data_IF_375946954937
#
_entry.id   IF_375946954937
#
_cell.length_a   1.000
_cell.length_b   1.000
_cell.length_c   1.000
_cell.angle_alpha   90.00
_cell.angle_beta   90.00
_cell.angle_gamma   90.00
#
_symmetry.space_group_name_H-M   'P 1'
#
loop_
_entity.id
_entity.type
_entity.pdbx_description
1 polymer ?
#
# COMPACT_ATOMS: atom_id res chain seq x y z
N UNK A 1 32.39 -10.90 -32.67
CA UNK A 1 32.35 -11.53 -31.15
C UNK A 1 31.19 -11.95 -31.03
N UNK A 2 30.50 -13.23 -31.68
CA UNK A 2 29.11 -13.78 -31.55
C UNK A 2 28.25 -13.51 -30.04
N UNK A 3 27.38 -12.56 -29.85
CA UNK A 3 26.77 -12.59 -28.77
C UNK A 3 26.28 -13.73 -27.92
N UNK A 4 26.80 -14.75 -27.16
CA UNK A 4 26.39 -15.74 -26.49
C UNK A 4 25.05 -15.39 -26.78
N UNK A 5 24.09 -16.24 -26.76
CA UNK A 5 22.82 -16.66 -26.05
C UNK A 5 22.66 -16.22 -24.65
N UNK A 6 22.17 -14.76 -23.97
CA UNK A 6 21.91 -14.37 -22.78
C UNK A 6 21.52 -15.59 -22.39
N UNK A 7 21.88 -16.42 -21.15
CA UNK A 7 21.14 -17.43 -21.16
C UNK A 7 20.23 -16.40 -19.44
N UNK A 8 18.82 -16.82 -19.67
CA UNK A 8 18.00 -16.23 -18.57
C UNK A 8 18.66 -16.35 -17.28
N UNK A 9 18.86 -16.13 -16.49
CA UNK A 9 19.23 -16.23 -15.17
C UNK A 9 18.67 -15.39 -14.18
N UNK A 10 17.54 -16.14 -13.02
CA UNK A 10 17.17 -15.41 -12.10
C UNK A 10 18.43 -15.86 -10.97
N UNK A 11 18.22 -14.44 -10.13
CA UNK A 11 19.46 -14.82 -8.83
C UNK A 11 19.18 -16.24 -8.21
N UNK A 12 20.24 -16.60 -7.53
CA UNK A 12 19.37 -17.59 -6.73
C UNK A 12 18.33 -16.92 -5.09
N UNK A 13 18.50 -16.15 -4.48
CA UNK A 13 18.51 -15.42 -3.52
C UNK A 13 17.88 -16.07 -2.68
N UNK A 14 16.59 -15.51 -2.09
CA UNK A 14 15.80 -16.79 -1.16
C UNK A 14 14.59 -16.83 -2.07
N UNK A 15 14.98 -17.45 -3.04
CA UNK A 15 13.28 -17.90 -4.34
C UNK A 15 12.89 -19.12 -3.36
N UNK A 16 11.99 -19.98 -3.80
CA UNK A 16 11.94 -21.44 -3.20
C UNK A 16 12.59 -21.72 -4.93
N UNK A 17 13.15 -22.81 -5.13
CA UNK A 17 14.27 -23.25 -5.41
C UNK A 17 13.40 -23.93 -6.92
N UNK A 18 11.84 -24.39 -7.01
CA UNK A 18 11.17 -25.03 -7.74
C UNK A 18 10.82 -22.95 -8.06
N UNK A 19 10.11 -22.41 -8.09
CA UNK A 19 9.64 -21.32 -8.31
C UNK A 19 10.07 -20.86 -9.05
N UNK A 20 11.77 -20.30 -8.80
CA UNK A 20 12.52 -19.82 -9.49
C UNK A 20 12.88 -20.77 -10.51
N UNK A 21 13.23 -21.94 -10.91
CA UNK A 21 12.97 -22.48 -11.98
C UNK A 21 11.82 -22.62 -12.96
N UNK A 22 10.89 -22.74 -12.52
CA UNK A 22 9.23 -22.19 -13.13
C UNK A 22 9.60 -20.96 -13.76
N UNK A 23 9.85 -19.55 -13.18
CA UNK A 23 10.18 -18.54 -13.60
C UNK A 23 11.07 -18.44 -14.62
N UNK A 24 12.15 -19.36 -14.49
CA UNK A 24 13.53 -19.08 -16.01
C UNK A 24 12.86 -19.61 -17.35
N UNK A 25 11.98 -20.63 -16.55
CA UNK A 25 11.62 -21.60 -18.12
C UNK A 25 10.37 -20.47 -18.70
N UNK A 26 9.88 -19.99 -17.80
CA UNK A 26 8.87 -18.95 -18.50
C UNK A 26 9.44 -17.83 -19.47
N UNK A 27 10.03 -17.15 -18.77
CA UNK A 27 11.37 -16.35 -19.04
C UNK A 27 11.74 -16.70 -20.41
N UNK A 28 12.50 -17.90 -20.71
CA UNK A 28 12.80 -18.29 -21.88
C UNK A 28 11.97 -18.63 -22.79
N UNK A 29 10.57 -18.87 -22.59
CA UNK A 29 9.90 -19.33 -23.46
C UNK A 29 8.88 -18.54 -24.17
N UNK A 30 9.19 -17.10 -23.44
CA UNK A 30 8.57 -15.60 -23.62
C UNK A 30 9.74 -14.51 -24.23
N UNK A 31 10.97 -15.21 -24.08
CA UNK A 31 11.99 -13.91 -24.80
C UNK A 31 11.27 -13.27 -26.06
N UNK A 32 11.36 -12.13 -26.46
CA UNK A 32 10.79 -11.30 -27.32
C UNK A 32 10.00 -11.48 -27.92
N UNK A 33 8.86 -12.08 -27.19
CA UNK A 33 7.46 -12.43 -27.85
C UNK A 33 6.67 -11.76 -27.97
N UNK A 34 6.86 -10.19 -27.68
CA UNK A 34 6.38 -9.22 -27.36
C UNK A 34 4.78 -9.62 -26.27
N UNK A 35 5.38 -9.93 -24.73
CA UNK A 35 4.85 -10.10 -23.97
C UNK A 35 5.13 -9.28 -22.48
N UNK A 36 4.26 -9.42 -21.20
CA UNK A 36 4.65 -9.01 -20.65
C UNK A 36 3.89 -9.62 -19.16
N UNK A 37 3.83 -9.20 -18.11
CA UNK A 37 3.85 -9.59 -16.51
C UNK A 37 3.59 -8.69 -16.29
N UNK A 38 2.61 -8.91 -14.59
CA UNK A 38 1.77 -7.58 -14.07
C UNK A 38 1.90 -8.11 -12.41
N UNK A 39 2.01 -7.37 -11.80
CA UNK A 39 2.22 -7.52 -10.56
C UNK A 39 1.56 -6.18 -9.43
N UNK A 40 1.26 -6.84 -8.21
CA UNK A 40 0.68 -5.82 -7.27
C UNK A 40 1.88 -5.40 -6.69
N UNK A 41 1.79 -4.07 -5.83
CA UNK A 41 2.83 -3.69 -4.90
C UNK A 41 3.18 -3.99 -4.08
N UNK A 42 2.57 -3.85 -2.93
CA UNK A 42 2.70 -3.80 -1.16
C UNK A 42 2.19 -5.36 -0.93
N UNK A 43 3.40 -5.64 -0.23
CA UNK A 43 3.70 -6.97 0.46
C UNK A 43 3.40 -8.01 -0.82
N UNK A 44 3.44 -7.95 -2.16
CA UNK A 44 3.93 -8.91 -3.25
C UNK A 44 5.65 -8.27 -3.89
N UNK A 45 5.53 -7.06 -4.53
CA UNK A 45 6.92 -6.63 -4.76
C UNK A 45 7.85 -6.33 -4.19
N UNK A 46 7.52 -5.66 -2.40
CA UNK A 46 7.99 -5.47 -1.61
C UNK A 46 7.65 -5.82 -0.29
N UNK A 47 8.20 -5.69 1.33
CA UNK A 47 7.57 -6.42 2.09
C UNK A 47 7.07 -4.92 2.42
N UNK A 48 5.42 -5.47 3.44
CA UNK A 48 4.61 -4.40 4.07
C UNK A 48 4.09 -3.85 3.04
N UNK A 49 3.19 -2.41 3.51
CA UNK A 49 2.24 -2.01 2.72
C UNK A 49 2.89 -0.23 2.75
N UNK A 50 3.28 0.29 1.55
CA UNK A 50 3.36 1.86 1.63
C UNK A 50 2.54 3.05 1.63
N UNK A 51 0.77 2.42 1.65
CA UNK A 51 0.36 3.18 2.30
C UNK A 51 0.20 3.59 3.87
N UNK A 52 -0.06 2.28 4.45
CA UNK A 52 0.13 2.22 5.80
C UNK A 52 1.30 2.78 6.30
N UNK A 53 2.14 2.69 6.11
CA UNK A 53 3.73 3.53 6.45
C UNK A 53 3.84 4.67 6.07
N UNK A 54 3.05 5.59 4.74
CA UNK A 54 3.15 6.73 5.12
C UNK A 54 1.85 6.92 6.08
N UNK A 55 0.66 6.70 5.92
CA UNK A 55 -0.56 6.82 7.20
C UNK A 55 -0.07 7.38 8.36
N UNK A 56 1.15 5.85 9.20
CA UNK A 56 1.50 5.71 10.18
C UNK A 56 3.07 7.10 10.20
N UNK A 57 3.56 7.34 9.01
CA UNK A 57 4.66 8.60 8.62
C UNK A 57 4.18 9.83 9.22
N UNK A 58 2.95 10.31 8.95
CA UNK A 58 1.89 11.32 8.46
C UNK A 58 1.22 11.71 10.09
N UNK A 59 1.19 10.61 11.18
CA UNK A 59 0.74 10.48 12.30
C UNK A 59 2.26 11.04 12.82
N UNK A 60 2.89 10.24 12.71
CA UNK A 60 4.37 10.21 13.89
C UNK A 60 4.85 11.77 13.46
N UNK A 61 4.68 12.46 12.26
CA UNK A 61 5.15 13.50 12.15
C UNK A 61 4.00 14.75 11.76
N UNK A 62 3.42 14.56 12.11
CA UNK A 62 2.35 15.48 12.38
C UNK A 62 2.20 16.17 10.80
N UNK A 63 2.29 15.75 9.71
CA UNK A 63 2.05 15.90 8.34
C UNK A 63 1.29 16.53 7.70
N UNK A 64 0.68 17.51 7.79
CA UNK A 64 -1.16 17.75 7.22
C UNK A 64 -1.04 18.85 6.54
N UNK A 65 -1.50 19.61 5.32
CA UNK A 65 -1.82 20.37 4.61
C UNK A 65 -2.91 20.72 5.12
N UNK A 66 -4.08 20.23 5.30
CA UNK A 66 -5.30 20.34 6.45
C UNK A 66 -5.33 21.41 8.04
N UNK A 67 -6.14 22.52 7.43
CA UNK A 67 -6.55 23.28 8.58
C UNK A 67 -7.80 22.30 9.56
N UNK A 68 -7.76 22.62 10.80
CA UNK A 68 -8.39 21.92 11.68
C UNK A 68 -9.93 21.57 11.26
N UNK A 69 -10.89 22.63 9.94
CA UNK A 69 -12.24 22.22 9.66
C UNK A 69 -11.92 21.55 8.73
N UNK A 70 -10.86 21.73 7.70
CA UNK A 70 -10.57 20.67 6.43
C UNK A 70 -10.22 19.24 7.01
N UNK A 71 -9.83 18.80 7.80
CA UNK A 71 -9.23 17.65 9.11
C UNK A 71 -10.49 17.15 9.31
N UNK A 72 -11.36 17.82 9.75
CA UNK A 72 -12.24 17.83 10.88
C UNK A 72 -13.76 16.88 9.49
N UNK A 73 -13.36 17.67 8.28
CA UNK A 73 -13.99 16.97 7.84
C UNK A 73 -13.50 15.70 6.77
N UNK A 74 -12.66 15.87 6.52
CA UNK A 74 -12.44 14.65 5.78
C UNK A 74 -11.96 13.53 6.62
N UNK A 75 -12.02 13.40 7.95
CA UNK A 75 -11.77 12.29 8.74
C UNK A 75 -13.38 11.61 8.86
N UNK A 76 -14.35 12.43 8.78
CA UNK A 76 -15.75 12.03 9.15
C UNK A 76 -16.13 11.84 7.22
N UNK A 77 -15.79 11.81 6.22
CA UNK A 77 -16.47 11.91 4.91
C UNK A 77 -16.72 10.38 4.58
N UNK A 78 -17.88 10.55 3.81
CA UNK A 78 -18.75 9.33 3.71
C UNK A 78 -18.91 8.16 5.19
N UNK A 79 -18.37 8.38 5.76
CA UNK A 79 -18.20 7.53 7.23
C UNK A 79 -19.61 7.66 7.93
N UNK A 80 -20.42 6.62 8.26
CA UNK A 80 -21.50 6.08 8.76
C UNK A 80 -21.54 6.60 10.68
N UNK A 81 -22.25 6.60 11.08
CA UNK A 81 -22.19 7.17 12.60
C UNK A 81 -22.86 5.93 13.24
N UNK A 82 -23.50 5.01 12.59
CA UNK A 82 -23.64 3.68 13.32
C UNK A 82 -22.53 3.23 14.44
N UNK A 83 -22.98 2.60 15.37
CA UNK A 83 -22.03 1.68 15.90
C UNK A 83 -21.25 0.59 15.23
N UNK A 84 -19.85 0.71 15.93
CA UNK A 84 -19.25 -0.37 15.13
C UNK A 84 -19.71 -1.44 15.64
N UNK A 85 -19.08 -2.96 15.11
CA UNK A 85 -19.42 -4.35 15.22
C UNK A 85 -18.92 -4.30 16.57
N UNK A 86 -19.28 -5.20 17.80
CA UNK A 86 -19.55 -5.73 19.05
C UNK A 86 -17.83 -5.96 19.40
N UNK A 87 -16.89 -6.07 18.25
CA UNK A 87 -15.59 -6.70 18.82
C UNK A 87 -14.81 -5.05 18.88
N UNK A 88 -14.71 -3.75 18.66
CA UNK A 88 -14.60 -3.13 18.31
C UNK A 88 -15.00 -1.57 19.70
N UNK A 89 -14.58 -2.13 20.86
CA UNK A 89 -14.64 -1.20 22.01
C UNK A 89 -14.07 -0.71 22.60
N UNK A 90 -13.82 0.18 23.71
CA UNK A 90 -12.96 1.09 24.21
C UNK A 90 -12.62 0.27 25.56
N UNK A 91 -11.27 0.67 26.24
CA UNK A 91 -11.03 -0.22 26.98
C UNK A 91 -12.05 -0.76 28.16
N UNK A 92 -13.04 0.37 28.13
CA UNK A 92 -14.32 0.01 29.62
C UNK A 92 -14.96 -0.80 29.15
N UNK A 93 -14.70 -1.05 27.82
CA UNK A 93 -16.17 -2.25 27.23
C UNK A 93 -17.40 -1.53 26.56
N UNK A 94 -17.23 -0.46 26.18
CA UNK A 94 -18.27 0.29 25.28
C UNK A 94 -18.23 0.07 24.00
N UNK A 95 -19.40 -0.08 23.18
CA UNK A 95 -19.22 -0.21 21.86
C UNK A 95 -18.93 1.23 21.34
N UNK A 96 -18.00 1.78 19.69
CA UNK A 96 -17.78 2.81 19.65
C UNK A 96 -18.34 2.80 18.49
N UNK A 97 -18.59 4.26 17.86
CA UNK A 97 -18.56 4.96 16.72
C UNK A 97 -17.94 6.06 16.22
N UNK A 98 -18.16 5.96 14.80
CA UNK A 98 -17.05 7.24 14.02
C UNK A 98 -17.41 8.33 14.55
N UNK A 99 -18.57 8.92 15.22
CA UNK A 99 -18.50 10.67 16.06
C UNK A 99 -17.42 10.83 16.73
N UNK A 100 -17.71 9.53 17.79
CA UNK A 100 -16.73 9.94 19.24
C UNK A 100 -15.48 10.00 18.98
N UNK A 101 -14.78 9.11 18.00
CA UNK A 101 -13.72 9.20 17.81
C UNK A 101 -13.34 10.58 17.11
N UNK A 102 -14.26 10.80 16.03
CA UNK A 102 -13.52 11.58 15.58
C UNK A 102 -13.71 13.11 16.07
N UNK A 103 -14.61 13.29 16.70
CA UNK A 103 -14.76 14.49 17.95
C UNK A 103 -13.55 14.48 19.00
N UNK A 104 -13.03 13.63 19.22
CA UNK A 104 -12.04 13.53 20.41
C UNK A 104 -10.56 14.05 18.99
N UNK A 105 -10.40 13.05 17.92
CA UNK A 105 -9.57 13.30 16.86
C UNK A 105 -9.34 14.63 16.75
N UNK A 106 -10.54 15.76 16.07
CA UNK A 106 -10.34 16.59 15.84
C UNK A 106 -10.42 17.48 17.27
N UNK A 107 -10.56 17.63 18.31
CA UNK A 107 -10.04 18.72 19.54
C UNK A 107 -8.39 18.08 19.79
N UNK A 108 -8.05 17.30 19.32
CA UNK A 108 -6.43 16.87 19.31
C UNK A 108 -6.05 17.79 18.86
N UNK A 109 -6.28 17.42 17.25
CA UNK A 109 -6.02 17.88 16.39
C UNK A 109 -5.37 19.57 16.03
N UNK A 110 -6.98 20.21 16.55
CA UNK A 110 -7.06 21.76 16.79
C UNK A 110 -5.45 22.05 17.95
N UNK A 111 -5.30 21.43 18.87
CA UNK A 111 -3.86 21.75 19.67
C UNK A 111 -2.61 21.44 19.04
N UNK A 112 -2.66 20.34 18.19
CA UNK A 112 -1.50 19.77 17.40
C UNK A 112 -1.50 20.86 16.27
N UNK A 113 -2.44 21.48 15.49
CA UNK A 113 -2.27 22.23 14.30
C UNK A 113 -1.89 23.77 15.17
N UNK A 114 -2.02 24.00 16.21
CA UNK A 114 -1.89 25.46 16.72
C UNK A 114 -0.30 25.64 16.95
N UNK A 115 0.21 24.32 17.61
CA UNK A 115 1.30 24.20 18.52
C UNK A 115 2.22 23.76 17.52
N UNK A 116 2.02 22.94 17.06
CA UNK A 116 3.29 21.97 15.79
C UNK A 116 2.57 22.01 14.45
N UNK A 117 1.83 21.67 14.04
CA UNK A 117 1.81 21.59 12.47
C UNK A 117 1.44 23.25 11.81
N UNK A 118 1.01 24.53 12.13
CA UNK A 118 1.15 25.79 11.19
C UNK A 118 2.48 26.47 12.41
N UNK A 119 2.56 26.35 12.51
CA UNK A 119 3.24 27.13 13.33
C UNK A 119 5.15 26.47 14.33
N UNK A 120 5.16 25.55 14.63
CA UNK A 120 5.76 24.70 14.99
C UNK A 120 6.71 25.07 16.62
N UNK A 121 5.50 25.81 17.19
CA UNK A 121 5.98 26.03 18.84
C UNK A 121 6.60 25.36 19.76
N UNK A 122 6.47 23.92 19.76
CA UNK A 122 7.03 23.07 19.95
C UNK A 122 7.76 22.14 18.95
N UNK A 123 9.00 21.61 19.11
CA UNK A 123 9.65 20.67 18.43
C UNK A 123 9.12 19.47 18.32
N UNK A 124 9.50 18.60 17.45
CA UNK A 124 8.89 17.43 17.02
C UNK A 124 8.80 16.07 18.33
N UNK A 125 10.15 16.36 19.13
CA UNK A 125 9.95 15.99 20.52
C UNK A 125 9.05 16.10 21.24
N UNK A 126 9.19 17.49 21.37
CA UNK A 126 8.54 18.05 22.77
C UNK A 126 6.45 17.71 22.37
N UNK A 127 6.00 17.95 21.09
CA UNK A 127 4.63 17.61 20.96
C UNK A 127 4.61 16.03 20.99
N UNK A 128 5.24 15.32 20.60
CA UNK A 128 5.11 13.94 20.58
C UNK A 128 5.42 13.54 22.07
N UNK A 129 5.32 14.48 23.10
CA UNK A 129 5.38 14.24 24.65
C UNK A 129 3.73 14.12 25.09
N UNK A 130 3.30 15.36 24.74
CA UNK A 130 1.74 15.66 24.98
C UNK A 130 0.84 14.86 25.06
N UNK A 131 -0.42 14.99 26.27
CA UNK A 131 -1.18 13.74 25.56
C UNK A 131 -2.23 13.93 24.54
N UNK A 132 -2.28 15.30 23.86
CA UNK A 132 -2.88 15.47 22.93
C UNK A 132 -2.17 14.90 21.37
N UNK A 133 -1.09 14.55 21.45
CA UNK A 133 -0.27 13.68 20.36
C UNK A 133 -0.50 12.16 20.94
N UNK A 134 -0.57 11.64 22.18
CA UNK A 134 -0.51 10.38 22.39
C UNK A 134 -2.12 10.02 22.42
N UNK A 135 -3.12 10.59 22.22
CA UNK A 135 -4.56 10.90 21.64
C UNK A 135 -4.99 10.15 20.64
N UNK A 136 -4.24 11.20 19.68
CA UNK A 136 -4.56 11.72 18.29
C UNK A 136 -4.23 10.69 17.94
N UNK A 137 -2.82 10.21 18.33
CA UNK A 137 -2.50 8.72 17.45
C UNK A 137 -2.49 7.90 17.51
N UNK A 138 -3.21 7.10 18.65
CA UNK A 138 -3.79 5.86 19.25
C UNK A 138 -5.39 6.04 18.30
N UNK A 139 -5.69 7.10 18.54
CA UNK A 139 -7.49 7.02 18.30
C UNK A 139 -7.28 6.82 16.88
N UNK A 140 -6.49 8.09 15.97
CA UNK A 140 -6.24 7.91 14.67
C UNK A 140 -5.84 6.60 13.83
N UNK A 141 -5.16 5.67 14.79
CA UNK A 141 -4.87 4.04 13.99
C UNK A 141 -6.10 3.36 14.73
N UNK A 142 -6.38 3.07 15.61
CA UNK A 142 -7.84 2.55 15.87
C UNK A 142 -9.05 3.00 15.16
N UNK A 143 -8.78 4.46 14.73
CA UNK A 143 -10.28 4.53 13.74
C UNK A 143 -10.10 4.07 12.21
N UNK A 144 -8.55 3.87 11.78
CA UNK A 144 -8.18 3.40 11.01
C UNK A 144 -8.86 1.73 10.74
N UNK A 145 -8.17 1.23 11.88
CA UNK A 145 -8.53 -0.37 12.00
C UNK A 145 -10.09 -0.71 11.99
N UNK A 146 -10.77 0.42 12.47
CA UNK A 146 -11.92 0.03 12.58
C UNK A 146 -12.85 -0.03 11.05
N UNK A 147 -11.93 0.75 9.44
CA UNK A 147 -12.78 0.58 8.74
C UNK A 147 -13.29 -0.25 7.89
N UNK A 148 -12.18 -1.21 7.67
CA UNK A 148 -12.57 -2.04 6.64
C UNK A 148 -13.22 -3.39 7.34
N UNK A 149 -13.38 -3.07 8.24
CA UNK A 149 -14.17 -4.41 9.05
C UNK A 149 -15.78 -3.76 9.24
N UNK A 150 -16.40 -2.61 9.40
CA UNK A 150 -17.58 -1.94 9.54
C UNK A 150 -18.09 -1.63 8.50
N UNK A 151 -17.18 -0.77 7.65
CA UNK A 151 -17.63 -0.29 6.21
C UNK A 151 -17.25 -0.93 4.84
N UNK A 152 -16.71 0.07 3.77
CA UNK A 152 -16.81 -1.26 1.93
C UNK A 152 -15.63 -0.34 2.51
N UNK A 153 -14.62 -2.03 1.36
CA UNK A 153 -13.82 -1.43 1.29
C UNK A 153 -12.91 -0.37 0.51
N UNK A 154 -13.43 -0.18 -0.38
CA UNK A 154 -13.35 1.63 -1.01
C UNK A 154 -13.29 2.81 -0.42
N UNK A 155 -14.27 2.92 1.08
CA UNK A 155 -14.58 3.55 1.98
C UNK A 155 -13.59 3.61 2.83
N UNK A 156 -12.26 2.62 3.52
CA UNK A 156 -11.58 2.31 4.56
C UNK A 156 -9.97 2.93 3.57
N UNK A 157 -10.39 2.39 2.15
CA UNK A 157 -9.17 3.01 1.06
C UNK A 157 -8.80 4.56 1.41
N UNK A 158 -9.86 5.12 0.85
CA UNK A 158 -10.03 6.45 0.31
C UNK A 158 -9.48 7.37 1.66
N UNK A 159 -10.02 6.73 2.30
CA UNK A 159 -10.05 7.70 4.01
C UNK A 159 -8.59 8.06 4.12
N UNK A 160 -7.81 7.06 4.27
CA UNK A 160 -6.65 7.50 4.13
C UNK A 160 -5.87 8.51 3.18
N UNK A 161 -6.46 8.28 2.13
CA UNK A 161 -6.34 8.92 0.91
C UNK A 161 -6.20 10.56 1.14
N UNK A 162 -7.62 10.77 1.49
CA UNK A 162 -7.87 12.01 1.41
C UNK A 162 -7.35 13.24 2.41
N UNK A 163 -6.57 12.18 3.43
CA UNK A 163 -5.44 12.81 4.37
C UNK A 163 -4.65 13.94 3.90
N UNK A 164 -4.06 13.77 2.23
CA UNK A 164 -3.27 13.93 1.86
C UNK A 164 -3.97 15.22 0.74
N UNK A 165 -4.68 15.51 1.07
CA UNK A 165 -5.61 16.50 0.63
C UNK A 165 -4.92 18.16 0.85
N UNK A 166 -4.88 18.83 -0.38
CA UNK A 166 -4.14 20.37 -0.51
C UNK A 166 -2.75 19.48 -0.76
N UNK A 167 -1.99 18.82 -0.63
CA UNK A 167 -0.89 18.48 -0.99
C UNK A 167 -0.50 18.97 -2.77
N UNK A 168 0.20 19.10 -3.33
CA UNK A 168 0.93 18.71 -4.79
C UNK A 168 1.15 17.60 -4.79
N UNK A 169 0.95 16.86 -6.11
CA UNK A 169 1.73 15.60 -6.17
C UNK A 169 2.94 15.46 -5.65
N UNK A 170 3.90 16.33 -6.29
CA UNK A 170 5.33 16.57 -5.77
C UNK A 170 5.40 16.68 -4.58
N UNK A 171 4.81 17.37 -4.19
CA UNK A 171 4.83 16.77 -2.20
C UNK A 171 4.57 15.84 -1.80
N UNK A 172 3.28 15.24 -2.26
CA UNK A 172 3.29 13.67 -1.57
C UNK A 172 3.95 12.69 -2.36
N UNK A 173 4.95 12.81 -3.55
CA UNK A 173 5.99 12.18 -3.75
C UNK A 173 7.31 12.49 -3.10
N UNK A 174 7.15 13.83 -2.23
CA UNK A 174 8.50 13.83 -1.92
C UNK A 174 8.40 13.33 -0.51
N UNK A 175 6.63 13.34 0.26
CA UNK A 175 6.32 12.55 1.29
C UNK A 175 6.53 11.20 1.50
N UNK A 176 6.05 10.92 0.40
CA UNK A 176 6.42 9.23 0.25
C UNK A 176 7.92 8.75 -0.07
N UNK A 177 8.80 9.78 -0.36
CA UNK A 177 10.15 9.19 -0.32
C UNK A 177 11.08 9.42 0.82
N UNK A 178 10.30 10.57 1.83
CA UNK A 178 10.95 10.29 3.64
C UNK A 178 10.27 9.46 4.30
N UNK A 179 9.15 8.87 3.63
CA UNK A 179 8.56 7.80 4.71
C UNK A 179 8.83 6.37 4.34
N UNK A 180 9.39 6.26 2.58
CA UNK A 180 9.99 4.67 2.54
C UNK A 180 11.18 5.11 3.05
N UNK A 181 11.63 5.51 2.86
CA UNK A 181 13.70 5.59 3.24
C UNK A 181 13.35 5.90 5.17
N UNK A 182 12.79 6.40 5.69
CA UNK A 182 12.20 6.29 7.34
C UNK A 182 12.22 4.47 7.40
N UNK A 183 11.29 4.21 6.29
CA UNK A 183 10.34 3.08 7.14
C UNK A 183 11.22 1.88 7.28
N UNK A 184 12.01 1.90 5.73
CA UNK A 184 12.77 0.80 5.44
C UNK A 184 14.18 0.70 6.70
N UNK A 185 14.30 1.95 7.54
CA UNK A 185 15.16 1.27 8.43
C UNK A 185 14.50 0.87 10.18
N UNK A 186 12.91 0.81 10.12
CA UNK A 186 12.63 0.69 11.03
C UNK A 186 12.61 -1.00 11.32
N UNK A 187 11.86 -1.12 12.58
CA UNK A 187 11.81 -2.69 12.85
C UNK A 187 10.07 -2.63 12.05
N UNK A 188 10.25 -4.66 11.90
CA UNK A 188 9.23 -5.00 11.19
C UNK A 188 8.15 -5.69 12.37
N UNK A 189 6.83 -5.32 12.57
CA UNK A 189 5.94 -5.64 13.10
C UNK A 189 5.10 -5.04 13.74
N UNK A 190 3.72 -5.23 14.84
CA UNK A 190 3.34 -4.86 15.51
C UNK A 190 3.57 -4.15 16.29
N UNK A 191 3.06 -2.78 16.13
CA UNK A 191 3.20 -1.91 17.29
C UNK A 191 1.70 -1.26 17.84
N UNK A 192 1.66 -1.51 19.43
CA UNK A 192 0.59 -1.06 20.03
C UNK A 192 0.36 -0.01 20.24
N UNK A 193 -0.43 0.93 20.61
CA UNK A 193 -0.23 2.52 20.63
C UNK A 193 -1.82 2.49 21.44
N UNK A 194 -1.40 3.61 22.44
CA UNK A 194 -2.91 3.39 23.84
C UNK A 194 -2.57 5.00 23.93
N UNK A 195 -4.00 5.07 23.46
CA UNK A 195 -4.40 6.66 23.75
C UNK A 195 -4.34 7.48 25.21
N UNK A 196 -4.93 8.34 25.49
CA UNK A 196 -4.09 9.14 26.81
C UNK A 196 -5.31 9.34 27.74
N UNK A 197 -4.81 8.62 29.02
CA UNK A 197 -5.27 7.94 30.23
C UNK A 197 -5.79 9.56 31.07
N UNK A 198 -5.36 10.79 30.40
CA UNK A 198 -6.21 12.29 31.00
C UNK A 198 -7.22 12.69 30.18
N UNK A 199 -6.64 12.85 28.71
CA UNK A 199 -8.27 13.08 27.73
C UNK A 199 -8.50 12.14 27.51
N UNK A 200 -9.37 11.63 28.17
CA UNK A 200 -9.82 10.15 27.94
C UNK A 200 -11.05 10.40 26.40
N UNK A 201 -11.70 11.87 26.36
CA UNK A 201 -12.78 11.90 25.57
C UNK A 201 -13.51 11.18 25.30
N UNK A 202 -14.87 11.51 24.49
CA UNK A 202 -16.14 10.19 24.48
C UNK A 202 -15.62 9.42 23.81
N UNK A 203 -14.74 9.26 23.34
CA UNK A 203 -14.53 7.52 23.14
C UNK A 203 -13.84 6.79 24.12
N UNK A 204 -13.28 7.35 25.12
CA UNK A 204 -12.42 6.95 26.54
C UNK A 204 -11.01 6.46 25.96
N UNK A 205 -10.66 5.44 26.85
CA UNK A 205 -9.25 5.06 26.11
C UNK A 205 -9.43 3.77 25.37
N UNK A 206 -8.07 4.45 24.40
CA UNK A 206 -8.76 2.97 22.90
C UNK A 206 -6.70 2.35 22.57
N UNK A 207 -6.98 1.70 22.35
CA UNK A 207 -5.87 0.85 21.73
C UNK A 207 -5.96 0.68 19.84
N UNK A 208 -4.83 1.15 19.11
CA UNK A 208 -4.65 1.14 18.31
C UNK A 208 -3.73 -0.04 17.77
N UNK A 209 -3.75 -0.33 16.62
CA UNK A 209 -2.41 -1.20 16.71
C UNK A 209 -2.06 -1.08 14.79
N UNK A 210 -0.86 -1.12 14.39
CA UNK A 210 -0.57 -1.51 12.96
C UNK A 210 0.86 -2.05 12.98
N UNK A 211 0.83 -2.64 11.42
CA UNK A 211 2.07 -3.47 11.03
C UNK A 211 2.97 -2.22 10.89
N UNK A 212 4.31 -1.97 11.21
CA UNK A 212 4.84 -1.39 11.05
C UNK A 212 6.38 -1.47 10.01
N UNK A 213 6.96 -1.11 9.20
CA UNK A 213 8.01 -0.76 8.25
C UNK A 213 7.92 -1.80 7.02
N UNK A 214 8.72 -1.48 6.41
CA UNK A 214 9.20 -1.98 4.90
C UNK A 214 10.92 -2.56 4.71
N UNK A 215 10.40 -3.40 3.44
CA UNK A 215 11.75 -3.54 2.86
C UNK A 215 11.54 -4.10 1.10
N UNK A 216 12.62 -3.85 0.83
CA UNK A 216 13.01 -3.94 -0.79
C UNK A 216 13.47 -5.74 -1.09
N UNK A 217 12.79 -6.29 -1.30
CA UNK A 217 12.83 -7.62 -2.23
C UNK A 217 13.67 -7.86 -3.62
N UNK A 218 15.01 -8.14 -3.35
CA UNK A 218 16.13 -7.74 -4.47
C UNK A 218 15.64 -8.88 -5.59
N UNK A 219 15.00 -9.85 -4.73
CA UNK A 219 14.87 -11.23 -5.98
C UNK A 219 12.94 -10.90 -6.72
N UNK A 220 12.57 -10.33 -5.90
CA UNK A 220 11.62 -9.10 -7.00
C UNK A 220 12.35 -7.93 -8.28
N UNK A 221 13.10 -7.23 -7.59
CA UNK A 221 14.13 -6.31 -8.05
C UNK A 221 14.52 -7.30 -9.24
N UNK A 222 15.29 -8.21 -8.47
CA UNK A 222 15.91 -9.16 -10.27
C UNK A 222 15.12 -9.49 -10.97
N UNK A 223 14.03 -10.18 -10.94
CA UNK A 223 12.90 -10.71 -11.13
C UNK A 223 12.52 -9.56 -12.46
N UNK A 224 12.42 -8.51 -11.84
CA UNK A 224 11.79 -6.86 -12.84
C UNK A 224 13.26 -6.73 -14.39
N UNK A 225 14.23 -6.87 -13.20
CA UNK A 225 15.46 -6.57 -14.66
C UNK A 225 15.30 -7.89 -15.55
N UNK A 226 15.47 -8.92 -15.18
CA UNK A 226 15.51 -10.03 -16.09
C UNK A 226 14.36 -10.60 -17.17
N UNK A 227 13.05 -10.26 -16.50
CA UNK A 227 11.55 -9.96 -17.40
C UNK A 227 12.04 -8.76 -18.30
N UNK A 228 12.15 -7.62 -18.36
CA UNK A 228 12.52 -6.31 -19.05
C UNK A 228 13.54 -6.76 -20.13
N UNK A 229 15.39 -7.64 -19.82
CA UNK A 229 16.10 -7.89 -20.65
C UNK A 229 16.11 -8.92 -21.43
N UNK A 230 15.21 -9.73 -20.98
CA UNK A 230 14.00 -10.76 -22.15
C UNK A 230 13.34 -9.99 -23.11
N UNK A 231 12.96 -9.07 -23.22
CA UNK A 231 11.84 -8.31 -24.00
C UNK A 231 10.45 -8.88 -23.52
N UNK A 232 10.39 -8.45 -22.44
CA UNK A 232 8.96 -9.17 -21.71
C UNK A 232 8.89 -7.57 -20.61
N UNK A 233 7.47 -6.78 -21.04
CA UNK A 233 7.40 -5.47 -20.28
C UNK A 233 6.92 -5.82 -18.84
N UNK A 234 7.26 -5.08 -17.93
CA UNK A 234 7.01 -5.47 -16.46
C UNK A 234 5.94 -4.19 -16.27
N UNK A 235 4.44 -4.36 -15.54
CA UNK A 235 3.87 -3.62 -15.18
C UNK A 235 3.33 -3.68 -13.72
N UNK A 236 2.96 -2.52 -12.89
CA UNK A 236 2.56 -2.47 -11.57
C UNK A 236 1.30 -2.25 -11.56
N UNK A 237 0.27 -3.06 -10.88
CA UNK A 237 -1.02 -2.83 -10.47
C UNK A 237 -1.45 -2.44 -9.09
N UNK A 238 -1.41 -1.55 -8.32
CA UNK A 238 -1.46 -1.51 -6.87
C UNK A 238 -2.62 -0.46 -6.90
N UNK A 239 -3.24 -1.43 -5.47
CA UNK A 239 -4.68 -0.43 -4.50
C UNK A 239 -4.15 0.72 -4.04
N UNK A 240 -2.59 1.52 -3.60
CA UNK A 240 -2.48 2.18 -3.09
C UNK A 240 -2.18 3.72 -4.11
N UNK A 241 -1.88 4.82 -3.58
CA UNK A 241 -1.83 5.69 -4.73
C UNK A 241 -0.68 5.72 -5.45
N UNK A 242 -0.82 6.28 -6.65
CA UNK A 242 0.01 6.75 -7.65
C UNK A 242 1.22 6.99 -7.35
N UNK A 243 1.00 8.22 -6.79
CA UNK A 243 1.86 9.33 -6.03
C UNK A 243 3.73 8.20 -5.59
N UNK A 244 3.06 7.44 -4.79
CA UNK A 244 3.52 6.57 -4.13
C UNK A 244 4.32 5.35 -4.21
N UNK A 245 3.89 5.11 -5.53
CA UNK A 245 4.10 3.57 -5.97
C UNK A 245 5.25 4.14 -6.93
N UNK A 246 4.93 4.96 -7.74
CA UNK A 246 5.70 5.73 -8.63
C UNK A 246 7.33 6.16 -8.14
N UNK A 247 7.01 6.37 -6.55
CA UNK A 247 8.42 7.26 -6.21
C UNK A 247 8.87 5.52 -5.72
N UNK A 248 8.43 4.65 -5.19
CA UNK A 248 9.31 3.57 -4.76
C UNK A 248 9.54 2.80 -6.01
N UNK A 249 8.85 2.61 -7.16
CA UNK A 249 8.97 1.71 -8.33
C UNK A 249 9.88 1.93 -8.44
N UNK A 250 10.23 3.48 -9.59
CA UNK A 250 11.06 3.88 -10.01
C UNK A 250 12.37 4.67 -9.98
N UNK A 251 12.55 4.99 -8.18
CA UNK A 251 13.69 5.57 -7.96
C UNK A 251 14.63 4.67 -7.64
N UNK A 252 16.10 5.35 -8.10
CA UNK A 252 17.13 3.88 -8.58
C UNK A 252 17.76 3.43 -6.96
N UNK A 253 17.58 4.30 -6.46
CA UNK A 253 18.17 3.89 -4.84
C UNK A 253 17.39 2.72 -4.49
N UNK A 254 16.09 2.61 -4.61
CA UNK A 254 15.23 1.52 -4.19
C UNK A 254 16.00 -0.05 -4.78
N UNK A 255 15.91 0.33 -6.20
CA UNK A 255 16.70 -1.00 -7.00
C UNK A 255 15.92 -1.49 -7.86
N UNK A 256 14.15 -1.34 -8.43
CA UNK A 256 13.34 -1.57 -9.16
C UNK A 256 13.68 -1.06 -10.34
N UNK A 257 13.95 0.20 -10.41
CA UNK A 257 13.70 0.58 -11.90
C UNK A 257 12.98 0.62 -13.06
N UNK A 258 11.58 0.38 -12.38
CA UNK A 258 10.62 0.99 -13.47
C UNK A 258 10.13 1.97 -14.05
N UNK A 259 9.85 1.69 -15.07
CA UNK A 259 9.04 2.50 -16.00
C UNK A 259 7.92 3.61 -15.75
N UNK A 260 8.16 4.77 -15.49
CA UNK A 260 6.78 5.36 -14.65
C UNK A 260 5.88 5.17 -15.29
N UNK A 261 5.49 5.25 -16.62
CA UNK A 261 4.38 4.74 -17.85
C UNK A 261 3.43 3.36 -17.31
N UNK A 262 4.51 2.23 -16.51
CA UNK A 262 4.58 1.19 -16.40
C UNK A 262 3.58 0.82 -15.18
N UNK A 263 3.56 2.21 -14.33
CA UNK A 263 2.79 2.52 -12.99
C UNK A 263 1.22 2.54 -13.02
N UNK A 264 0.45 1.54 -12.45
CA UNK A 264 -1.20 1.55 -12.78
C UNK A 264 -1.77 1.95 -11.19
N UNK A 265 -2.09 2.66 -10.75
CA UNK A 265 -2.22 2.74 -9.16
C UNK A 265 -3.90 3.60 -9.01
N UNK A 266 -3.91 3.95 -7.97
CA UNK A 266 -5.10 4.66 -7.36
C UNK A 266 -4.80 6.05 -7.46
N UNK A 267 -5.92 7.23 -7.96
CA UNK A 267 -5.81 8.43 -8.09
C UNK A 267 -7.36 8.98 -7.69
N UNK A 268 -6.73 10.18 -6.78
CA UNK A 268 -7.32 11.26 -6.34
C UNK A 268 -7.29 11.79 -7.28
N UNK A 269 -8.74 12.48 -7.74
CA UNK A 269 -8.76 13.78 -8.34
C UNK A 269 -7.50 15.28 -7.98
N UNK A 270 -7.45 16.05 -8.93
CA UNK A 270 -6.31 17.27 -8.78
C UNK A 270 -6.91 18.67 -9.50
N UNK A 271 -6.14 19.24 -9.03
CA UNK A 271 -6.76 21.01 -9.49
C UNK A 271 -5.63 21.09 -10.66
N UNK A 272 -5.72 22.41 -11.39
CA UNK A 272 -5.36 22.45 -12.42
C UNK A 272 -3.57 22.73 -12.18
N UNK A 273 -3.43 22.99 -11.28
CA UNK A 273 -1.80 23.42 -10.03
C UNK A 273 -1.51 21.46 -9.58
N UNK A 274 -2.20 20.68 -10.34
CA UNK A 274 -1.88 19.51 -9.32
C UNK A 274 -2.08 19.03 -7.91
N UNK A 275 -2.73 20.08 -7.21
CA UNK A 275 -2.95 19.90 -5.85
C UNK A 275 -4.22 18.43 -6.00
N UNK A 276 -4.05 17.82 -5.00
CA UNK A 276 -4.81 16.61 -4.51
C UNK A 276 -6.20 17.52 -3.95
N UNK A 277 -7.50 16.99 -4.18
CA UNK A 277 -8.64 17.30 -3.14
C UNK A 277 -9.20 15.84 -3.04
N UNK A 278 -10.02 15.67 -1.80
CA UNK A 278 -10.52 14.24 -1.48
C UNK A 278 -11.68 13.82 -2.06
N UNK A 279 -11.48 13.32 -3.34
CA UNK A 279 -12.20 12.96 -4.38
C UNK A 279 -11.81 11.71 -5.32
N UNK A 280 -11.70 10.74 -5.07
CA UNK A 280 -11.33 9.73 -6.17
C UNK A 280 -11.74 10.18 -7.91
N UNK A 281 -10.43 9.55 -8.44
CA UNK A 281 -10.74 10.07 -9.70
C UNK A 281 -11.46 8.53 -10.85
N UNK A 282 -12.91 8.76 -10.77
CA UNK A 282 -13.67 7.19 -11.55
C UNK A 282 -13.96 7.91 -12.90
N UNK A 283 -12.79 8.42 -13.92
CA UNK A 283 -12.51 8.05 -14.64
C UNK A 283 -11.93 7.23 -15.22
N UNK A 284 -10.95 6.66 -13.91
CA UNK A 284 -9.41 5.85 -14.25
C UNK A 284 -10.26 5.04 -12.96
N UNK A 285 -10.07 3.51 -13.69
CA UNK A 285 -10.55 2.24 -12.40
C UNK A 285 -9.96 2.26 -11.32
N UNK A 286 -11.07 1.51 -10.29
CA UNK A 286 -10.37 1.59 -8.65
C UNK A 286 -9.47 -0.06 -8.76
N UNK A 287 -8.35 0.38 -8.70
CA UNK A 287 -7.24 -0.51 -8.98
C UNK A 287 -7.12 -1.48 -7.90
N UNK A 288 -8.36 -1.75 -7.32
CA UNK A 288 -8.52 -3.38 -6.44
C UNK A 288 -9.40 -4.04 -7.16
N UNK A 289 -9.54 -5.57 -7.29
CA UNK A 289 -10.15 -6.49 -7.48
C UNK A 289 -10.64 -6.25 -8.54
N UNK A 290 -12.01 -6.54 -9.20
CA UNK A 290 -11.81 -6.03 -10.56
C UNK A 290 -11.90 -5.10 -11.40
N UNK A 291 -11.31 -3.75 -10.65
CA UNK A 291 -10.70 -2.73 -11.81
C UNK A 291 -8.92 -2.84 -11.63
N UNK A 292 -8.15 -3.47 -11.13
CA UNK A 292 -7.25 -4.44 -11.20
C UNK A 292 -7.03 -5.17 -12.88
N UNK A 293 -8.33 -5.97 -13.05
CA UNK A 293 -8.50 -6.60 -14.40
C UNK A 293 -8.94 -5.28 -15.49
N UNK A 294 -9.45 -4.58 -14.91
CA UNK A 294 -9.64 -3.46 -16.61
C UNK A 294 -8.75 -2.40 -16.52
N UNK A 295 -7.94 -2.36 -15.85
CA UNK A 295 -6.69 -1.89 -16.08
C UNK A 295 -6.13 -2.26 -17.09
N UNK A 296 -5.54 -3.56 -16.80
CA UNK A 296 -5.17 -4.79 -18.24
C UNK A 296 -6.04 -4.57 -19.44
N UNK A 297 -7.20 -5.12 -19.20
CA UNK A 297 -8.25 -4.80 -20.53
C UNK A 297 -8.41 -3.65 -21.25
N UNK A 298 -8.13 -2.48 -20.41
CA UNK A 298 -8.52 -1.14 -20.87
C UNK A 298 -6.96 -0.71 -21.71
N UNK A 299 -6.01 -0.45 -20.86
CA UNK A 299 -5.06 0.38 -21.07
C UNK A 299 -3.44 -0.86 -21.42
N UNK A 300 -3.54 -2.04 -20.87
CA UNK A 300 -2.55 -2.47 -21.26
C UNK A 300 -2.47 -3.94 -22.50
N UNK A 301 -3.40 -5.07 -22.05
CA UNK A 301 -3.99 -5.74 -23.45
C UNK A 301 -3.58 -5.03 -25.11
N UNK A 302 -3.65 -3.27 -25.33
CA UNK A 302 -4.24 -3.01 -26.47
C UNK A 302 -2.82 -2.84 -27.00
N UNK A 303 -1.76 -2.65 -26.33
CA UNK A 303 -0.07 -2.46 -26.74
C UNK A 303 0.41 -4.23 -26.89
N UNK A 304 -0.09 -5.45 -26.58
CA UNK A 304 0.20 -6.52 -26.85
C UNK A 304 -0.77 -7.53 -27.37
N UNK A 305 -1.55 -7.07 -28.81
CA UNK A 305 -2.01 -7.89 -29.74
C UNK A 305 -3.33 -8.66 -29.02
N UNK A 306 -4.14 -7.88 -27.79
CA UNK A 306 -4.73 -8.30 -27.07
C UNK A 306 -4.52 -9.22 -26.09
N UNK A 307 -3.59 -9.75 -26.14
CA UNK A 307 -2.82 -10.96 -24.95
C UNK A 307 -2.95 -10.41 -23.98
N UNK A 308 -3.57 -11.40 -22.49
CA UNK A 308 -3.42 -11.22 -21.62
C UNK A 308 -1.84 -11.26 -20.60
N UNK A 309 -1.54 -10.78 -19.53
CA UNK A 309 -0.40 -11.14 -19.09
C UNK A 309 0.22 -12.26 -19.03
N UNK A 310 1.33 -12.82 -18.68
CA UNK A 310 2.10 -14.62 -18.94
C UNK A 310 2.50 -14.78 -17.58
N UNK A 311 2.53 -13.76 -17.16
CA UNK A 311 2.95 -14.10 -15.12
C UNK A 311 2.04 -12.73 -14.77
N UNK A 312 1.25 -13.49 -13.69
CA UNK A 312 0.63 -12.07 -12.32
C UNK A 312 1.36 -12.22 -10.93
N UNK A 313 1.78 -11.63 -10.55
CA UNK A 313 1.95 -11.54 -9.31
C UNK A 313 0.70 -10.89 -8.18
N UNK A 314 0.39 -11.39 -7.26
CA UNK A 314 -0.06 -10.41 -5.53
C UNK A 314 0.02 -11.74 -4.26
N UNK A 315 -0.79 -11.09 -3.49
CA UNK A 315 -0.81 -11.52 -2.01
C UNK A 315 -2.19 -11.55 -1.20
N UNK A 316 -3.22 -11.14 -2.07
CA UNK A 316 -4.26 -10.27 -1.28
C UNK A 316 -5.25 -10.96 -2.13
N UNK A 317 -6.48 -10.78 -1.70
CA UNK A 317 -7.87 -10.53 -2.06
C UNK A 317 -8.24 -9.78 -3.21
N UNK A 318 -7.80 -8.64 -2.92
CA UNK A 318 -7.24 -7.50 -3.99
C UNK A 318 -6.97 -7.61 -5.86
N UNK A 319 -6.05 -9.24 -5.63
CA UNK A 319 -5.62 -9.52 -6.54
C UNK A 319 -6.57 -10.41 -7.51
N UNK A 320 -7.48 -11.58 -6.98
CA UNK A 320 -8.09 -12.42 -7.29
C UNK A 320 -7.91 -12.47 -8.79
N UNK A 321 -8.69 -11.33 -9.21
CA UNK A 321 -9.35 -10.85 -10.67
C UNK A 321 -7.98 -10.78 -11.41
N UNK A 322 -7.15 -10.11 -11.12
CA UNK A 322 -5.90 -10.52 -12.38
C UNK A 322 -5.03 -11.61 -12.12
N UNK A 323 -5.28 -12.40 -11.47
CA UNK A 323 -4.39 -13.33 -11.20
C UNK A 323 -5.48 -14.83 -11.80
N UNK A 324 -6.56 -14.90 -11.71
CA UNK A 324 -7.70 -15.67 -12.04
C UNK A 324 -8.15 -15.50 -13.66
N UNK A 325 -8.18 -14.12 -13.98
CA UNK A 325 -9.58 -13.62 -15.49
C UNK A 325 -8.90 -13.85 -16.62
N UNK A 326 -7.29 -13.92 -17.01
CA UNK A 326 -7.18 -13.83 -18.12
C UNK A 326 -6.06 -15.35 -18.29
N UNK A 327 -6.64 -15.69 -19.57
CA UNK A 327 -6.70 -17.48 -20.33
C UNK A 327 -5.15 -17.06 -20.74
N UNK A 328 -3.99 -16.06 -20.92
CA UNK A 328 -2.78 -16.59 -21.60
C UNK A 328 -2.49 -16.09 -20.31
N UNK A 329 -2.15 -16.66 -18.95
CA UNK A 329 -1.34 -16.22 -18.23
C UNK A 329 -1.10 -17.65 -17.53
N UNK A 330 0.15 -18.15 -17.74
CA UNK A 330 0.66 -19.09 -17.14
C UNK A 330 1.02 -19.70 -16.02
N UNK A 331 1.43 -18.39 -15.52
CA UNK A 331 2.17 -18.35 -14.19
C UNK A 331 1.70 -17.69 -13.06
N UNK A 332 1.07 -18.55 -11.76
CA UNK A 332 0.40 -16.85 -10.69
C UNK A 332 1.68 -17.12 -9.66
N UNK A 333 2.06 -15.77 -9.22
CA UNK A 333 3.59 -15.79 -8.05
C UNK A 333 2.32 -15.19 -7.19
N UNK A 334 2.06 -16.07 -6.54
CA UNK A 334 1.37 -15.86 -4.45
C UNK A 334 2.27 -16.16 -3.49
N UNK A 335 2.32 -14.71 -3.60
CA UNK A 335 3.56 -14.05 -2.09
C UNK A 335 2.26 -14.59 -1.14
N UNK A 336 2.65 -15.88 -0.47
CA UNK A 336 1.91 -15.77 0.34
C UNK A 336 1.54 -15.08 1.68
N UNK A 337 0.12 -14.62 2.00
CA UNK A 337 0.17 -13.69 3.47
C UNK A 337 -1.19 -15.05 3.97
N UNK A 338 -0.95 -15.21 5.50
CA UNK A 338 -2.02 -15.90 6.35
C UNK A 338 -3.40 -15.80 5.79
N UNK A 339 -4.14 -16.72 5.93
CA UNK A 339 -5.58 -16.59 5.37
C UNK A 339 -6.15 -15.87 4.00
N UNK A 340 -4.83 -15.80 3.24
CA UNK A 340 -4.99 -15.29 2.19
C UNK A 340 -5.33 -16.02 0.59
N UNK A 341 -5.77 -15.60 -0.33
CA UNK A 341 -5.34 -16.47 -1.66
C UNK A 341 -5.51 -17.89 -1.43
N UNK A 342 -5.81 -18.50 -0.13
CA UNK A 342 -6.03 -19.77 0.34
C UNK A 342 -7.12 -20.91 -0.79
N UNK A 343 -7.79 -20.38 -1.45
CA UNK A 343 -8.37 -20.55 -2.66
C UNK A 343 -7.95 -20.88 -3.82
N UNK A 344 -7.19 -20.37 -4.09
CA UNK A 344 -5.84 -20.16 -5.71
C UNK A 344 -4.16 -21.17 -5.40
N UNK A 345 -4.23 -21.35 -3.84
CA UNK A 345 -2.77 -22.21 -3.36
C UNK A 345 -2.98 -23.76 -4.20
N UNK A 346 -3.58 -23.88 -4.79
CA UNK A 346 -4.01 -25.59 -4.95
C UNK A 346 -4.17 -25.46 -6.82
N UNK A 347 -4.03 -24.00 -7.50
CA UNK A 347 -4.32 -23.73 -8.63
C UNK A 347 -2.72 -24.31 -9.41
N UNK A 348 -3.33 -25.48 -10.44
CA UNK A 348 -1.75 -25.75 -11.17
C UNK A 348 -1.04 -24.91 -11.78
N UNK A 349 -1.25 -23.58 -11.75
CA UNK A 349 -0.58 -22.57 -11.93
C UNK A 349 0.58 -21.60 -11.05
N UNK A 350 -0.24 -21.86 -10.01
CA UNK A 350 0.34 -21.56 -8.77
C UNK A 350 2.05 -21.73 -8.30
N UNK A 351 2.42 -20.76 -8.29
CA UNK A 351 3.95 -20.56 -7.70
C UNK A 351 3.49 -19.84 -6.27
N UNK A 352 3.50 -20.76 -4.93
CA UNK A 352 3.66 -20.25 -3.88
C UNK A 352 4.77 -19.62 -2.82
N UNK A 353 5.32 -18.77 -2.66
CA UNK A 353 6.40 -18.11 -1.88
C UNK A 353 5.80 -17.57 -0.79
N UNK A 354 6.89 -18.33 -0.13
CA UNK A 354 6.79 -17.56 1.59
C UNK A 354 7.70 -16.63 1.51
N UNK A 355 7.66 -15.92 2.79
CA UNK A 355 8.14 -15.11 3.97
C UNK A 355 8.81 -15.50 5.09
N UNK A 356 9.18 -15.20 5.81
CA UNK A 356 10.11 -14.61 7.18
C UNK A 356 9.25 -14.04 7.36
N UNK A 357 7.94 -13.75 8.88
CA UNK A 357 7.35 -12.69 9.03
C UNK A 357 8.43 -11.43 9.98
N UNK A 358 9.03 -12.14 10.51
CA UNK A 358 9.71 -10.79 11.40
C UNK A 358 10.69 -9.92 10.59
N UNK A 359 10.66 -10.66 9.67
CA UNK A 359 12.70 -9.74 8.83
C UNK A 359 11.96 -9.53 7.58
N UNK A 360 10.85 -10.03 7.20
CA UNK A 360 10.17 -9.62 5.96
C UNK A 360 11.06 -10.25 4.17
N UNK A 361 12.22 -11.39 4.35
CA UNK A 361 12.60 -11.83 3.50
C UNK A 361 11.87 -12.82 3.15
N UNK A 362 11.87 -13.06 1.91
CA UNK A 362 11.36 -14.76 1.14
C UNK A 362 12.30 -15.50 1.78
N UNK A 363 11.43 -16.85 2.26
CA UNK A 363 11.62 -18.15 2.84
C UNK A 363 11.39 -18.89 1.63
N UNK A 364 12.90 -19.67 1.53
CA UNK A 364 13.52 -20.42 0.37
C UNK A 364 13.00 -22.08 0.24
N UNK A 365 12.04 -21.92 1.84
CA UNK A 365 11.18 -23.71 1.70
C UNK A 365 10.08 -23.57 1.04
#
# INVERSE_FOLDING_TARGET
MSIENSCVRLDEGRWNPKNREVLEKLIKKYRDTNSYAVFDWDNTSIQGDTQLNLFIYQIENLIYKLNPEQFNKVIRKNVPTSNFKERFKNLDGEILNATKLANDIYKDYIFLYENYISDKKFSLKEIRNTEEFKDFRAKMHYFHNVLPDNFSAELACLWEFYLLSGMTKDEVKSLAKESNDTKLGEAIGDVIVESSRVLTGEAGIVRGIYDNGLRIRPEMANLYHELKRNGIDVYIISASMQELIEVFATDKSYGYNLEIENIYAMRLKSTTDNILVDEYNYEYPFTQRKGKSEIIEKFIKPKYNRKGPILVGGDAVGDENMLTEFRDTEVLLIMKREGKLDNLVNDKRALVQYRNLQTGLLDPK
#
